data_IF_758408241067
#
_entry.id   IF_758408241067
#
_cell.length_a   1.000
_cell.length_b   1.000
_cell.length_c   1.000
_cell.angle_alpha   90.00
_cell.angle_beta   90.00
_cell.angle_gamma   90.00
#
_symmetry.space_group_name_H-M   'P 1'
#
loop_
_entity.id
_entity.type
_entity.pdbx_description
1 polymer ?
#
# COMPACT_ATOMS: atom_id res chain seq x y z
N UNK A 1 10.79 -15.84 10.28
CA UNK A 1 9.53 -14.79 10.67
C UNK A 1 8.62 -14.33 9.59
N UNK A 2 7.65 -14.84 9.12
CA UNK A 2 6.90 -14.69 8.09
C UNK A 2 5.97 -13.12 7.81
N UNK A 3 5.99 -12.53 6.88
CA UNK A 3 5.31 -11.37 6.68
C UNK A 3 3.97 -10.81 7.60
N UNK A 4 3.50 -12.57 7.36
CA UNK A 4 2.48 -12.21 8.07
C UNK A 4 1.88 -12.20 9.63
N UNK A 5 3.25 -12.84 9.80
CA UNK A 5 3.38 -12.80 11.53
C UNK A 5 3.75 -11.18 12.01
N UNK A 6 4.06 -10.38 11.21
CA UNK A 6 4.70 -9.17 11.15
C UNK A 6 3.24 -8.47 11.12
N UNK A 7 2.70 -8.53 10.46
CA UNK A 7 1.52 -7.68 9.93
C UNK A 7 0.16 -8.27 10.72
N UNK A 8 -0.73 -9.17 10.38
CA UNK A 8 -1.52 -9.43 10.39
C UNK A 8 -2.07 -10.27 11.99
N UNK A 9 -0.61 -11.07 12.34
CA UNK A 9 -0.62 -11.82 13.51
C UNK A 9 0.11 -11.19 14.11
N UNK A 10 0.32 -9.69 14.33
CA UNK A 10 1.18 -9.07 15.00
C UNK A 10 0.51 -8.74 16.65
N UNK A 11 1.30 -9.21 17.23
CA UNK A 11 0.82 -9.67 19.02
C UNK A 11 0.61 -7.96 19.25
N UNK A 12 0.39 -6.87 18.92
CA UNK A 12 -0.37 -5.95 18.61
C UNK A 12 -1.55 -5.80 18.36
N UNK A 13 -2.83 -5.91 19.50
CA UNK A 13 -4.23 -5.55 18.64
C UNK A 13 -4.30 -4.55 18.09
N UNK A 14 -4.09 -3.27 18.53
CA UNK A 14 -4.12 -2.10 18.16
C UNK A 14 -3.44 -1.80 16.61
N UNK A 15 -2.37 -2.66 15.93
CA UNK A 15 -1.88 -2.64 15.02
C UNK A 15 -2.81 -3.27 14.06
N UNK A 16 -3.27 -4.77 14.03
CA UNK A 16 -3.85 -5.47 13.66
C UNK A 16 -5.19 -4.75 13.42
N UNK A 17 -5.98 -4.34 14.32
CA UNK A 17 -7.12 -3.35 14.28
C UNK A 17 -6.83 -1.68 13.16
N UNK A 18 -5.92 -1.33 13.36
CA UNK A 18 -5.56 -0.43 12.19
C UNK A 18 -5.31 -0.85 10.30
N UNK A 19 -5.00 -2.46 9.99
CA UNK A 19 -4.96 -2.86 9.25
C UNK A 19 -5.65 -3.45 8.59
N UNK A 20 -6.67 -3.84 9.56
CA UNK A 20 -8.08 -4.66 9.18
C UNK A 20 -8.85 -3.35 8.99
N UNK A 21 -8.98 -2.26 9.44
CA UNK A 21 -9.87 -1.16 8.94
C UNK A 21 -9.03 0.04 7.75
N UNK A 22 -8.04 -0.91 7.25
CA UNK A 22 -7.57 0.35 5.85
C UNK A 22 -7.94 -1.01 5.35
N UNK A 23 -7.81 -2.00 5.01
CA UNK A 23 -8.54 -2.89 4.10
C UNK A 23 -9.90 -2.99 3.97
N UNK A 24 -10.82 -2.74 5.27
CA UNK A 24 -12.56 -2.67 5.20
C UNK A 24 -12.66 -1.51 4.50
N UNK A 25 -12.22 -0.05 5.01
CA UNK A 25 -12.33 1.06 3.96
C UNK A 25 -11.88 1.02 2.65
N UNK A 26 -10.87 0.42 2.35
CA UNK A 26 -10.35 0.26 0.82
C UNK A 26 -11.96 -0.74 -0.20
N UNK A 27 -12.16 -1.60 0.51
CA UNK A 27 -13.16 -2.68 -0.05
C UNK A 27 -14.68 -2.17 -0.02
N UNK A 28 -14.87 -0.95 0.95
CA UNK A 28 -15.83 -0.73 0.98
C UNK A 28 -16.43 0.69 -0.12
N UNK A 29 -15.22 1.11 -0.06
CA UNK A 29 -14.84 2.41 -1.82
C UNK A 29 -15.10 1.68 -2.57
N UNK A 30 -14.79 0.82 -2.64
CA UNK A 30 -15.13 -0.32 -4.13
C UNK A 30 -16.41 -1.11 -4.17
N UNK A 31 -17.52 -0.79 -2.96
CA UNK A 31 -18.70 -1.18 -3.11
C UNK A 31 -19.58 -0.70 -4.17
N UNK A 32 -20.23 -1.99 -4.61
CA UNK A 32 -21.00 -1.11 -5.69
C UNK A 32 -20.16 -1.48 -7.24
N UNK A 33 -19.06 -1.27 -7.32
CA UNK A 33 -17.97 -1.47 -8.54
C UNK A 33 -18.16 -3.02 -8.80
N UNK A 34 -18.52 -3.28 -10.21
CA UNK A 34 -17.96 -4.25 -11.02
C UNK A 34 -17.29 -4.75 -12.25
N UNK A 35 -15.90 -4.91 -11.33
CA UNK A 35 -14.77 -5.02 -12.46
C UNK A 35 -14.81 -6.47 -12.74
N UNK A 36 -14.51 -6.93 -13.92
CA UNK A 36 -14.02 -8.19 -14.73
C UNK A 36 -13.10 -8.57 -13.92
N UNK A 37 -11.92 -7.58 -13.84
CA UNK A 37 -10.38 -7.89 -13.23
C UNK A 37 -9.82 -6.84 -12.50
N UNK A 38 -9.71 -7.36 -11.62
CA UNK A 38 -9.00 -6.49 -10.12
C UNK A 38 -7.29 -6.72 -9.85
N UNK A 39 -6.83 -5.79 -9.86
CA UNK A 39 -5.01 -5.75 -9.82
C UNK A 39 -4.60 -5.54 -7.75
N UNK A 40 -4.57 -6.23 -7.47
CA UNK A 40 -3.92 -6.12 -5.93
C UNK A 40 -2.66 -5.80 -5.81
N UNK A 41 -1.80 -4.74 -6.00
CA UNK A 41 -0.75 -4.23 -6.55
C UNK A 41 0.17 -3.85 -5.14
N UNK A 42 0.87 -4.97 -4.79
CA UNK A 42 2.15 -5.17 -3.61
C UNK A 42 1.57 -5.72 -3.09
N UNK A 43 0.84 -7.05 -3.32
CA UNK A 43 -0.31 -8.02 -2.45
C UNK A 43 0.21 -8.39 -1.40
N UNK A 44 1.75 -8.45 -0.79
CA UNK A 44 2.63 -8.76 0.04
C UNK A 44 2.24 -10.43 0.31
N UNK A 45 1.74 -11.01 1.35
CA UNK A 45 0.88 -12.55 1.30
C UNK A 45 -0.77 -12.79 1.14
N UNK A 46 -1.28 -11.72 0.51
CA UNK A 46 -2.42 -12.05 0.22
C UNK A 46 -3.68 -11.67 0.74
N UNK A 47 -3.51 -10.95 1.88
CA UNK A 47 -4.62 -10.19 2.68
C UNK A 47 -6.20 -9.96 2.60
N UNK A 48 -5.57 -8.42 1.02
CA UNK A 48 -6.41 -7.74 0.52
C UNK A 48 -7.26 -8.81 -0.20
N UNK A 49 -6.40 -10.14 -1.30
CA UNK A 49 -6.82 -10.62 -2.02
C UNK A 49 -7.90 -11.52 -1.95
N UNK A 50 -7.70 -11.99 -0.31
CA UNK A 50 -8.38 -13.09 0.05
C UNK A 50 -10.25 -12.30 0.62
N UNK A 51 -9.99 -11.00 0.89
CA UNK A 51 -11.61 -10.41 0.89
C UNK A 51 -11.84 -9.82 -0.31
N UNK A 52 -10.98 -8.96 -0.86
CA UNK A 52 -11.80 -8.48 -2.28
C UNK A 52 -11.84 -9.87 -3.38
N UNK A 53 -11.55 -10.99 -3.08
CA UNK A 53 -12.07 -12.65 -3.52
C UNK A 53 -13.38 -12.79 -3.21
N UNK A 54 -13.67 -12.76 -2.34
CA UNK A 54 -14.88 -12.72 -1.47
C UNK A 54 -16.14 -12.08 -1.41
N UNK A 55 -15.57 -10.58 -2.03
CA UNK A 55 -16.78 -9.63 -2.06
C UNK A 55 -16.63 -9.87 -3.76
N UNK A 56 -16.35 -9.96 -4.75
CA UNK A 56 -16.02 -10.12 -6.09
C UNK A 56 -15.87 -11.74 -6.90
N UNK A 57 -16.72 -12.18 -6.28
CA UNK A 57 -16.58 -13.53 -6.58
C UNK A 57 -16.43 -14.41 -8.28
N UNK A 58 -17.28 -12.89 -9.24
CA UNK A 58 -16.86 -13.14 -10.23
C UNK A 58 -16.32 -12.23 -11.15
N UNK A 59 -15.36 -11.79 -10.28
CA UNK A 59 -14.19 -11.16 -10.95
C UNK A 59 -12.61 -12.23 -10.90
N UNK A 60 -11.46 -11.93 -11.55
CA UNK A 60 -10.38 -12.13 -11.57
C UNK A 60 -9.47 -11.44 -11.07
N UNK A 61 -9.00 -12.24 -9.66
CA UNK A 61 -8.43 -11.05 -8.69
C UNK A 61 -6.93 -11.73 -9.62
N UNK A 62 -6.30 -10.26 -10.19
CA UNK A 62 -4.58 -10.89 -9.53
C UNK A 62 -3.74 -10.64 -9.10
N UNK A 63 -3.33 -11.13 -7.81
CA UNK A 63 -1.99 -10.72 -6.79
C UNK A 63 -0.72 -10.66 -7.15
N UNK A 64 -0.44 -9.61 -7.81
CA UNK A 64 1.15 -9.33 -7.96
C UNK A 64 1.66 -8.91 -6.73
N UNK A 65 2.88 -9.36 -6.56
CA UNK A 65 3.51 -8.78 -5.88
C UNK A 65 5.38 -9.85 -6.03
N UNK A 66 5.92 -8.48 -6.21
CA UNK A 66 7.24 -8.67 -6.99
C UNK A 66 8.35 -9.58 -6.05
N UNK A 67 8.24 -9.49 -4.59
CA UNK A 67 8.81 -10.29 -3.44
C UNK A 67 8.83 -11.54 -3.93
N UNK A 68 10.02 -13.30 -3.82
CA UNK A 68 9.34 -14.22 -4.13
C UNK A 68 9.22 -15.10 -2.92
N UNK A 69 9.59 -14.76 -1.74
CA UNK A 69 9.00 -15.30 -0.07
C UNK A 69 7.76 -14.87 -0.06
N UNK A 70 7.33 -13.66 -0.39
CA UNK A 70 6.24 -12.82 0.17
C UNK A 70 4.67 -13.60 -1.23
N UNK A 71 5.17 -13.91 -2.20
CA UNK A 71 4.54 -14.96 -3.06
C UNK A 71 4.18 -16.24 -2.99
N UNK A 72 5.16 -17.01 -2.38
CA UNK A 72 4.55 -17.73 -2.06
C UNK A 72 4.09 -17.99 -0.49
N UNK A 73 4.31 -16.91 0.17
CA UNK A 73 3.08 -17.01 1.38
C UNK A 73 1.46 -16.70 0.93
N UNK A 74 1.84 -15.83 0.08
CA UNK A 74 0.33 -15.74 -0.93
C UNK A 74 -0.35 -16.67 -1.73
N UNK A 75 0.29 -17.31 -2.17
CA UNK A 75 0.22 -18.82 -3.31
C UNK A 75 -0.18 -20.12 -1.93
N UNK A 76 0.38 -20.02 -0.78
CA UNK A 76 -0.52 -20.86 0.54
C UNK A 76 -1.56 -20.24 1.05
N UNK A 77 -1.80 -18.82 1.43
CA UNK A 77 -3.03 -18.38 2.25
C UNK A 77 -4.25 -18.26 0.76
N UNK A 78 -4.16 -18.24 -0.42
CA UNK A 78 -4.80 -18.39 -1.29
C UNK A 78 -5.61 -19.58 -2.11
N UNK A 79 -4.64 -20.75 -1.54
CA UNK A 79 -4.96 -21.69 -2.37
C UNK A 79 -6.22 -22.03 -2.82
N UNK A 80 -7.22 -22.08 -1.79
CA UNK A 80 -8.79 -22.10 -2.07
C UNK A 80 -9.48 -21.29 -2.82
N UNK A 81 -8.69 -20.14 -3.53
CA UNK A 81 -9.75 -18.94 -3.62
C UNK A 81 -9.27 -19.29 -5.22
N UNK A 82 -10.27 -19.98 -5.88
CA UNK A 82 -10.40 -20.10 -7.45
C UNK A 82 -10.34 -18.97 -8.48
N UNK A 83 -10.08 -17.99 -8.04
CA UNK A 83 -11.09 -16.51 -8.65
C UNK A 83 -9.47 -15.64 -8.35
N UNK A 84 -8.31 -16.03 -7.81
CA UNK A 84 -7.03 -15.58 -7.61
C UNK A 84 -6.10 -15.98 -8.69
N UNK A 85 -5.73 -15.12 -9.49
CA UNK A 85 -4.09 -15.72 -10.08
C UNK A 85 -3.06 -14.72 -9.52
N UNK A 86 -1.86 -15.24 -9.56
CA UNK A 86 -0.79 -14.80 -9.37
C UNK A 86 0.03 -14.24 -10.33
N UNK A 87 1.08 -12.92 -10.62
CA UNK A 87 1.58 -12.42 -11.16
C UNK A 87 3.00 -12.09 -10.95
N UNK A 88 4.00 -12.00 -11.20
CA UNK A 88 5.31 -12.05 -10.45
C UNK A 88 5.81 -10.74 -11.70
N UNK A 89 5.10 -10.67 -12.51
CA UNK A 89 5.47 -9.64 -14.01
C UNK A 89 4.35 -8.81 -14.50
N UNK A 90 4.41 -7.46 -14.19
CA UNK A 90 3.39 -6.81 -14.90
C UNK A 90 3.13 -6.67 -16.35
N UNK A 91 4.03 -6.81 -17.01
CA UNK A 91 4.38 -6.91 -18.59
C UNK A 91 3.52 -8.11 -19.11
N UNK A 92 3.29 -9.11 -18.26
CA UNK A 92 2.39 -10.35 -19.12
C UNK A 92 0.70 -9.76 -18.76
N UNK A 93 0.53 -8.37 -18.09
CA UNK A 93 -0.78 -8.21 -18.01
C UNK A 93 -1.26 -7.60 -19.60
N UNK A 94 -1.93 -7.45 -20.29
CA UNK A 94 -2.34 -6.73 -20.94
C UNK A 94 -3.01 -5.03 -20.78
N UNK A 95 -2.60 -4.09 -22.04
CA UNK A 95 -3.25 -3.36 -21.90
C UNK A 95 -4.74 -2.56 -21.46
N UNK A 96 -5.40 -1.92 -21.01
CA UNK A 96 -6.49 -1.30 -20.47
C UNK A 96 -7.58 -2.59 -20.70
N UNK A 97 -6.41 -3.81 -19.16
CA UNK A 97 -7.45 -4.73 -18.84
C UNK A 97 -7.56 -4.74 -17.40
N UNK A 98 -7.63 -3.88 -16.97
CA UNK A 98 -7.89 -3.79 -15.35
C UNK A 98 -9.04 -2.87 -15.36
N UNK A 99 -9.86 -3.27 -14.33
CA UNK A 99 -11.31 -2.48 -14.13
C UNK A 99 -10.74 -1.78 -12.95
N UNK A 100 -10.16 -2.23 -12.50
CA UNK A 100 -9.87 -1.60 -10.59
C UNK A 100 -8.35 -2.51 -10.41
N UNK A 101 -7.76 -1.39 -9.87
CA UNK A 101 -6.65 -1.76 -8.89
C UNK A 101 -6.77 -1.24 -7.31
N UNK A 102 -5.68 -2.14 -6.70
CA UNK A 102 -5.73 -1.60 -5.29
C UNK A 102 -4.65 -1.51 -4.86
N UNK A 103 -3.51 -0.67 -4.49
CA UNK A 103 -2.23 -0.61 -3.98
C UNK A 103 -2.55 0.12 -2.57
N UNK A 104 -2.41 -0.60 -1.57
CA UNK A 104 -2.14 -0.68 -0.20
C UNK A 104 -1.01 -0.56 0.32
N UNK A 105 -0.54 0.57 1.18
CA UNK A 105 0.48 0.53 1.71
C UNK A 105 2.00 -0.05 1.35
N UNK A 106 1.96 0.57 0.04
CA UNK A 106 2.94 0.70 -0.93
C UNK A 106 4.01 1.57 -1.39
N UNK A 107 3.53 2.64 -1.70
CA UNK A 107 4.25 4.26 -2.29
C UNK A 107 4.95 3.99 -1.00
N UNK A 108 4.63 4.42 -0.01
CA UNK A 108 5.25 5.01 0.81
C UNK A 108 7.33 4.08 1.26
N UNK A 109 6.86 2.75 0.53
CA UNK A 109 8.15 2.10 0.21
C UNK A 109 8.70 2.45 -0.88
N UNK A 110 8.25 2.50 -1.80
CA UNK A 110 9.20 3.07 -2.98
C UNK A 110 9.95 4.11 -3.25
N UNK A 111 11.33 4.05 -3.88
CA UNK A 111 11.68 5.25 -4.32
C UNK A 111 10.92 6.16 -5.34
N UNK A 112 11.84 7.21 -5.64
CA UNK A 112 10.80 8.46 -7.31
C UNK A 112 10.77 7.38 -8.45
N UNK A 113 12.20 6.85 -8.77
CA UNK A 113 12.10 5.52 -10.36
C UNK A 113 10.49 4.38 -9.96
N UNK A 114 10.88 3.77 -9.14
CA UNK A 114 9.66 2.94 -8.62
C UNK A 114 8.64 3.28 -8.61
N UNK A 115 7.95 4.41 -7.78
CA UNK A 115 6.69 5.56 -8.11
C UNK A 115 6.00 5.92 -9.09
N UNK A 116 6.90 6.24 -10.55
CA UNK A 116 7.35 6.54 -11.55
C UNK A 116 6.76 5.40 -12.39
N UNK A 117 6.93 4.12 -11.98
CA UNK A 117 6.92 3.51 -12.76
C UNK A 117 5.88 2.33 -12.73
N UNK A 118 5.77 2.38 -11.35
CA UNK A 118 4.10 2.01 -10.45
C UNK A 118 2.95 3.01 -11.67
N UNK A 119 3.31 4.15 -11.60
CA UNK A 119 1.36 4.99 -11.70
C UNK A 119 1.95 4.88 -13.86
N UNK A 120 3.28 4.25 -14.20
CA UNK A 120 3.28 4.21 -15.48
C UNK A 120 2.38 3.11 -15.96
N UNK A 121 2.35 1.56 -15.01
CA UNK A 121 1.93 0.65 -15.12
C UNK A 121 0.31 0.90 -15.00
N UNK A 122 0.43 1.73 -13.74
CA UNK A 122 -1.15 2.09 -13.62
C UNK A 122 -2.00 2.43 -14.77
N UNK A 123 -1.90 3.63 -15.41
CA UNK A 123 -2.03 3.97 -16.87
C UNK A 123 -1.99 3.27 -17.98
N UNK A 124 -1.22 1.94 -17.86
CA UNK A 124 -0.90 1.01 -18.84
C UNK A 124 -2.70 -0.08 -18.88
N UNK A 125 -2.83 -0.39 -17.48
CA UNK A 125 -3.26 -1.70 -17.15
C UNK A 125 -4.84 -1.06 -17.29
N UNK A 126 -5.05 0.12 -16.30
CA UNK A 126 -6.51 0.48 -16.62
C UNK A 126 -7.17 0.57 -17.50
N UNK A 127 -8.34 0.36 -17.29
CA UNK A 127 -9.69 0.39 -18.77
C UNK A 127 -9.35 1.88 -18.49
N UNK A 128 -10.22 2.77 -19.51
CA UNK A 128 -10.97 4.02 -19.97
C UNK A 128 -11.96 4.54 -18.73
N UNK A 129 -12.93 3.41 -18.22
CA UNK A 129 -13.45 3.90 -16.96
C UNK A 129 -12.78 2.99 -15.78
N UNK A 130 -11.77 2.37 -15.77
CA UNK A 130 -11.20 2.00 -14.35
C UNK A 130 -11.06 2.98 -13.71
N UNK A 131 -10.70 2.22 -12.34
CA UNK A 131 -10.63 3.30 -10.82
C UNK A 131 -8.96 2.65 -10.33
N UNK A 132 -8.20 3.24 -9.71
CA UNK A 132 -7.66 2.93 -8.55
C UNK A 132 -7.42 3.26 -7.24
N UNK A 133 -7.67 2.63 -5.92
CA UNK A 133 -7.82 3.02 -4.68
C UNK A 133 -6.39 2.65 -4.25
N UNK A 134 -5.76 3.55 -3.66
CA UNK A 134 -4.31 3.92 -2.75
C UNK A 134 -4.47 4.44 -1.76
N UNK A 135 -3.47 3.96 -0.95
CA UNK A 135 -3.65 3.70 0.54
C UNK A 135 -2.58 3.75 1.31
N UNK A 136 -2.23 4.55 1.60
CA UNK A 136 -0.63 5.22 2.15
C UNK A 136 -1.32 5.76 3.90
N UNK A 137 0.17 5.73 4.49
CA UNK A 137 0.17 6.23 5.81
C UNK A 137 0.21 7.54 6.16
N UNK A 138 -0.02 8.35 6.83
CA UNK A 138 0.30 9.29 7.30
C UNK A 138 1.34 9.81 8.31
N UNK A 139 2.99 10.15 7.57
CA UNK A 139 4.19 9.99 8.24
C UNK A 139 4.54 11.36 8.75
N UNK A 140 3.79 12.63 8.27
CA UNK A 140 4.19 13.86 8.90
C UNK A 140 2.81 14.13 9.52
N UNK A 141 3.12 15.51 10.58
CA UNK A 141 2.41 16.19 11.44
C UNK A 141 2.28 15.30 12.96
N UNK A 142 1.20 15.81 13.06
CA UNK A 142 0.82 14.60 14.37
C UNK A 142 0.84 13.16 14.74
N UNK A 143 0.48 12.61 13.61
CA UNK A 143 0.84 11.41 13.52
C UNK A 143 1.92 10.89 13.65
N UNK A 144 3.09 11.62 12.70
CA UNK A 144 4.60 11.64 12.85
C UNK A 144 5.30 11.54 14.60
N UNK A 145 4.92 12.43 15.38
CA UNK A 145 4.78 12.59 16.43
C UNK A 145 4.50 11.45 17.54
N UNK A 146 3.58 10.77 17.49
CA UNK A 146 2.89 9.39 18.21
C UNK A 146 3.44 8.60 17.59
N UNK A 147 3.79 8.14 16.68
CA UNK A 147 4.48 7.39 16.11
C UNK A 147 6.00 7.10 16.21
N UNK A 148 6.43 8.04 16.06
CA UNK A 148 8.03 8.52 16.46
C UNK A 148 8.40 8.02 18.59
N UNK A 149 7.29 8.88 19.02
CA UNK A 149 7.26 8.11 20.58
C UNK A 149 7.51 6.70 20.74
N UNK A 150 6.35 6.14 20.12
CA UNK A 150 6.47 4.43 20.05
C UNK A 150 7.56 3.83 19.32
N UNK A 151 8.41 4.89 18.30
CA UNK A 151 9.18 3.89 17.32
C UNK A 151 10.05 4.44 18.48
N UNK A 152 10.77 5.61 19.69
CA UNK A 152 11.83 5.60 20.18
C UNK A 152 12.03 4.58 21.10
N UNK A 153 10.96 4.33 21.97
CA UNK A 153 10.94 2.72 23.02
C UNK A 153 10.80 1.83 22.77
N UNK A 154 11.43 1.58 21.70
CA UNK A 154 11.63 -0.02 20.81
C UNK A 154 13.18 0.59 19.67
N UNK A 155 13.47 1.42 19.42
CA UNK A 155 14.64 1.36 18.83
C UNK A 155 15.23 2.86 18.83
N UNK A 156 15.50 3.37 20.16
CA UNK A 156 16.33 4.76 19.86
C UNK A 156 17.53 4.73 19.55
N UNK A 157 17.95 6.26 18.44
CA UNK A 157 18.70 6.29 17.91
C UNK A 157 18.60 5.69 16.05
N UNK A 158 17.35 5.03 15.78
CA UNK A 158 17.34 4.35 14.60
C UNK A 158 16.94 5.94 14.12
N UNK A 159 16.26 5.77 12.60
CA UNK A 159 16.77 6.88 11.67
C UNK A 159 14.93 7.21 12.02
N UNK A 160 14.22 6.54 11.69
CA UNK A 160 12.75 6.64 11.98
C UNK A 160 12.38 6.94 13.58
N UNK A 161 13.31 6.38 14.61
CA UNK A 161 13.44 6.62 15.93
C UNK A 161 14.51 7.98 16.46
N UNK A 162 14.86 8.68 15.75
CA UNK A 162 15.44 9.75 15.79
C UNK A 162 14.59 11.58 16.29
N UNK A 163 15.12 11.69 17.56
CA UNK A 163 14.11 13.09 17.86
C UNK A 163 13.87 13.98 16.70
N UNK A 164 15.34 14.25 15.99
CA UNK A 164 15.55 15.33 15.26
C UNK A 164 14.55 15.25 13.87
N UNK A 165 14.46 13.40 13.35
CA UNK A 165 13.28 13.36 12.43
C UNK A 165 12.01 13.21 12.39
N UNK A 166 11.44 13.17 14.06
CA UNK A 166 10.43 13.27 13.91
C UNK A 166 9.95 14.40 13.98
N UNK A 167 10.75 15.49 14.85
CA UNK A 167 10.36 16.83 14.97
C UNK A 167 10.19 17.65 13.55
N UNK A 168 11.26 16.78 12.76
CA UNK A 168 11.02 17.39 11.17
C UNK A 168 10.18 16.93 10.58
N UNK A 169 9.47 15.98 10.72
CA UNK A 169 8.25 15.36 10.29
C UNK A 169 6.87 15.74 11.16
N UNK A 170 7.14 16.21 12.31
CA UNK A 170 5.81 17.26 12.74
C UNK A 170 5.43 18.52 12.50
N UNK A 171 6.60 18.89 12.17
CA UNK A 171 6.65 20.47 11.22
C UNK A 171 6.24 20.27 9.28
N UNK A 172 6.29 19.34 9.69
CA UNK A 172 6.25 18.83 7.83
C UNK A 172 6.89 19.48 6.96
N UNK A 173 8.04 18.47 7.29
CA UNK A 173 9.78 18.57 6.76
C UNK A 173 10.24 17.25 7.01
N UNK A 174 9.75 15.57 6.73
CA UNK A 174 10.49 14.52 6.54
C UNK A 174 11.60 14.50 5.79
N UNK A 175 12.44 13.59 6.70
CA UNK A 175 14.07 13.87 6.00
C UNK A 175 13.88 12.82 4.92
N UNK A 176 14.93 13.16 4.10
CA UNK A 176 15.15 12.96 2.51
C UNK A 176 15.85 11.99 2.29
N UNK A 177 16.93 11.33 3.28
CA UNK A 177 17.54 10.56 3.26
C UNK A 177 17.46 9.51 3.45
N UNK A 178 16.45 8.90 3.13
CA UNK A 178 16.50 7.72 3.13
C UNK A 178 17.29 6.24 2.43
N UNK A 179 17.75 5.26 3.30
CA UNK A 179 18.46 4.26 2.79
C UNK A 179 17.15 3.12 1.96
N UNK A 180 17.63 3.16 0.70
CA UNK A 180 17.03 1.87 -0.19
C UNK A 180 17.95 0.93 0.15
N UNK A 181 16.81 -0.60 -0.45
CA UNK A 181 17.32 -1.77 -0.19
C UNK A 181 16.84 -2.12 -1.42
N UNK A 182 17.79 -3.49 -2.08
CA UNK A 182 16.68 -4.08 -2.91
C UNK A 182 16.31 -5.26 -2.74
N UNK A 183 15.23 -5.85 -3.14
CA UNK A 183 14.37 -6.59 -2.30
C UNK A 183 13.73 -7.67 -3.83
N UNK A 184 14.08 -7.23 -4.94
CA UNK A 184 14.20 -8.40 -6.24
C UNK A 184 15.09 -6.98 -6.63
N UNK A 185 15.40 -8.37 -8.20
CA UNK A 185 16.57 -7.63 -9.11
C UNK A 185 15.86 -6.78 -9.65
N UNK A 186 16.70 -5.80 -9.55
CA UNK A 186 16.48 -4.33 -10.25
C UNK A 186 14.86 -3.38 -9.51
N UNK A 187 14.72 -4.12 -8.12
CA UNK A 187 13.62 -3.69 -7.56
C UNK A 187 14.23 -2.93 -6.25
N UNK A 188 14.21 -1.60 -6.39
CA UNK A 188 14.43 -0.49 -4.54
C UNK A 188 13.47 -0.39 -3.86
N UNK A 189 13.63 -0.54 -2.97
CA UNK A 189 12.60 -0.59 -1.52
C UNK A 189 12.94 -0.02 -0.07
N UNK A 190 12.36 1.01 0.08
CA UNK A 190 12.70 1.73 1.40
C UNK A 190 11.89 0.78 3.05
N UNK A 191 12.62 0.75 3.66
CA UNK A 191 11.79 -0.64 4.59
C UNK A 191 11.16 0.49 5.84
N UNK A 192 11.71 1.46 6.00
CA UNK A 192 11.04 2.85 6.87
C UNK A 192 10.14 3.70 6.12
N UNK A 193 8.63 3.83 6.78
CA UNK A 193 8.53 5.02 6.73
C UNK A 193 8.32 6.29 6.74
N UNK A 194 9.13 6.59 7.68
CA UNK A 194 9.64 7.98 7.73
C UNK A 194 10.63 8.20 6.42
N UNK A 195 10.20 10.16 6.42
CA UNK A 195 10.81 10.63 5.39
C UNK A 195 9.81 10.25 4.14
N UNK A 196 8.19 9.23 4.25
CA UNK A 196 7.37 9.32 3.08
C UNK A 196 6.18 10.59 3.18
N UNK A 197 6.33 11.43 2.24
CA UNK A 197 5.42 12.61 2.22
C UNK A 197 4.14 12.23 1.37
N UNK A 198 3.14 11.84 2.10
CA UNK A 198 1.61 11.58 1.32
C UNK A 198 1.21 12.87 0.03
N UNK A 199 1.44 13.90 0.44
CA UNK A 199 1.44 14.97 -0.02
C UNK A 199 2.40 15.65 -1.35
N UNK A 200 3.22 15.05 -1.62
CA UNK A 200 4.08 14.54 -2.99
C UNK A 200 3.18 13.75 -3.89
N UNK A 201 3.50 12.61 -2.99
CA UNK A 201 2.29 11.09 -4.02
C UNK A 201 0.96 12.11 -4.45
N UNK A 202 0.70 12.69 -3.45
CA UNK A 202 -0.96 13.20 -4.21
C UNK A 202 -0.48 14.39 -4.80
N UNK A 203 0.05 15.22 -4.82
CA UNK A 203 0.39 15.93 -6.17
C UNK A 203 0.50 15.56 -7.46
N UNK A 204 1.44 14.10 -7.37
CA UNK A 204 2.06 13.62 -8.03
C UNK A 204 0.91 12.89 -8.81
N UNK A 205 -0.19 12.23 -8.15
CA UNK A 205 -1.16 11.68 -8.40
C UNK A 205 -2.50 12.63 -9.11
N UNK A 206 -2.40 13.57 -8.47
CA UNK A 206 -3.02 14.91 -9.17
C UNK A 206 -2.76 15.31 -11.17
N UNK A 207 -1.37 15.06 -11.03
CA UNK A 207 -0.85 15.78 -12.10
C UNK A 207 -1.15 14.43 -13.52
N UNK A 208 -1.32 13.08 -12.97
CA UNK A 208 -1.41 12.22 -13.31
C UNK A 208 -3.21 11.43 -14.10
N UNK A 209 -3.97 11.33 -13.02
CA UNK A 209 -4.90 10.83 -12.55
C UNK A 209 -6.16 12.31 -12.20
N UNK A 210 -6.93 11.82 -13.01
CA UNK A 210 -8.48 12.04 -11.80
C UNK A 210 -8.68 11.23 -10.50
N UNK A 211 -8.54 12.55 -9.84
CA UNK A 211 -8.70 12.30 -8.35
C UNK A 211 -10.02 12.31 -7.80
N UNK A 212 -11.15 11.27 -7.53
CA UNK A 212 -12.98 11.69 -7.32
C UNK A 212 -12.71 11.66 -5.88
N UNK A 213 -12.01 10.97 -5.22
CA UNK A 213 -12.09 11.51 -3.46
C UNK A 213 -10.79 11.18 -2.61
N UNK A 214 -10.62 11.64 -1.90
CA UNK A 214 -9.75 11.41 -0.38
C UNK A 214 -10.13 11.09 0.64
N UNK A 215 -10.28 10.65 1.16
CA UNK A 215 -10.81 9.61 2.71
C UNK A 215 -9.37 9.81 3.60
N UNK A 216 -9.83 10.19 4.64
CA UNK A 216 -9.01 9.83 5.94
C UNK A 216 -8.74 8.62 6.12
N UNK A 217 -7.97 8.09 6.86
CA UNK A 217 -7.26 6.84 7.64
C UNK A 217 -8.41 6.62 8.48
N UNK A 218 -8.07 5.53 9.07
CA UNK A 218 -9.16 5.22 9.83
C UNK A 218 -9.50 6.11 11.07
N UNK A 219 -8.74 6.78 11.69
CA UNK A 219 -8.50 7.53 13.18
C UNK A 219 -8.93 9.07 12.04
N UNK A 220 -9.93 9.41 11.48
CA UNK A 220 -10.06 11.30 11.53
C UNK A 220 -10.58 11.63 13.08
N UNK A 221 -9.23 12.66 13.11
CA UNK A 221 -9.64 13.28 14.41
C UNK A 221 -10.78 14.42 14.20
N UNK A 222 -10.82 14.97 12.89
CA UNK A 222 -11.41 16.09 12.26
C UNK A 222 -12.12 15.57 11.14
N UNK A 223 -13.75 15.05 11.26
CA UNK A 223 -14.51 14.95 10.01
C UNK A 223 -14.30 16.12 9.29
N UNK A 224 -13.82 16.23 8.15
CA UNK A 224 -14.70 16.59 6.90
C UNK A 224 -14.97 15.35 6.10
N UNK A 225 -16.20 15.66 5.81
CA UNK A 225 -17.54 15.22 5.12
C UNK A 225 -16.83 15.96 3.60
#
# INVERSE_FOLDING_TARGET
MAYSDITFKDKNPIKRWLQQQRIYTASRIAAGMNPKYILDFGAGNGELCKIIALQFPEAKIICYEPTPNLMDEAKENLVNLRNVVFCNELGELADNSVGLIFCLEVFEHLPEKETEDALRQFKRLLMDNGSAIVGVPVEVGFPALYKGIFRITRRFGAFDASIKNILLSLFYFPPSNRTASEIAPGFSFYYEHMGFDYRKLQALLHSKFKIERVVAGPISFFGTD
#
